data_IF_198434122709
#
_entry.id   IF_198434122709
#
_cell.length_a   1.000
_cell.length_b   1.000
_cell.length_c   1.000
_cell.angle_alpha   90.00
_cell.angle_beta   90.00
_cell.angle_gamma   90.00
#
_symmetry.space_group_name_H-M   'P 1'
#
loop_
_entity.id
_entity.type
_entity.pdbx_description
1 polymer ?
#
# COMPACT_ATOMS: atom_id res chain seq x y z
N UNK A 1 -20.25 15.09 12.14
CA UNK A 1 -20.56 13.61 12.36
C UNK A 1 -18.73 13.46 12.14
N UNK A 2 -18.92 12.01 12.75
CA UNK A 2 -17.44 11.12 12.85
C UNK A 2 -17.45 10.67 11.65
N UNK A 3 -16.19 10.70 10.83
CA UNK A 3 -15.93 9.89 9.76
C UNK A 3 -15.81 8.65 10.25
N UNK A 4 -16.18 7.52 9.77
CA UNK A 4 -16.28 5.92 9.58
C UNK A 4 -14.88 5.73 9.54
N UNK A 5 -13.85 4.59 9.71
CA UNK A 5 -12.79 4.22 9.21
C UNK A 5 -12.73 3.75 8.02
N UNK A 6 -14.46 3.51 7.63
CA UNK A 6 -14.14 3.19 5.99
C UNK A 6 -14.57 4.60 5.53
N UNK A 7 -15.29 5.29 5.67
CA UNK A 7 -15.33 6.89 4.92
C UNK A 7 -13.81 7.42 4.86
N UNK A 8 -13.14 7.40 5.40
CA UNK A 8 -11.42 7.79 5.31
C UNK A 8 -10.79 6.52 4.88
N UNK A 9 -10.87 5.43 4.76
CA UNK A 9 -10.19 4.29 3.63
C UNK A 9 -11.32 4.51 2.01
N UNK A 10 -11.90 5.17 2.30
CA UNK A 10 -12.95 5.98 0.68
C UNK A 10 -12.35 6.92 0.44
N UNK A 11 -11.85 7.96 1.36
CA UNK A 11 -11.57 9.25 0.73
C UNK A 11 -9.84 9.12 0.63
N UNK A 12 -9.12 8.04 1.05
CA UNK A 12 -7.48 8.14 0.81
C UNK A 12 -6.89 8.96 1.91
N UNK A 13 -7.68 9.14 3.13
CA UNK A 13 -7.38 9.43 4.17
C UNK A 13 -6.38 8.38 5.08
N UNK A 14 -6.86 7.16 5.05
CA UNK A 14 -6.02 6.11 5.23
C UNK A 14 -6.39 4.54 4.31
N UNK A 15 -4.70 4.47 3.95
CA UNK A 15 -5.07 3.25 3.28
C UNK A 15 -4.82 2.27 4.26
N UNK A 16 -5.37 0.54 3.02
CA UNK A 16 -5.39 -0.88 3.97
C UNK A 16 -3.52 -1.03 3.75
N UNK A 17 -2.72 -0.61 4.79
CA UNK A 17 -1.37 -0.90 4.05
C UNK A 17 -0.83 -2.40 4.47
N UNK A 18 -0.59 -3.53 2.90
CA UNK A 18 -0.29 -4.38 3.79
C UNK A 18 1.40 -4.48 3.98
N UNK A 19 2.18 -3.73 3.19
CA UNK A 19 4.16 -3.82 3.82
C UNK A 19 4.59 -2.13 3.49
N UNK A 20 5.39 -2.20 3.80
CA UNK A 20 6.15 -0.80 3.33
C UNK A 20 7.90 -1.02 3.62
N UNK A 21 8.18 -0.82 2.83
CA UNK A 21 9.91 -0.51 2.81
C UNK A 21 10.71 0.43 1.61
N UNK A 22 11.79 0.39 2.05
CA UNK A 22 13.21 1.39 1.00
C UNK A 22 13.50 0.02 0.62
N UNK A 23 13.89 -0.16 -0.90
CA UNK A 23 14.69 -0.70 -1.33
C UNK A 23 14.94 -0.41 -2.85
N UNK A 24 15.79 -1.04 -3.88
CA UNK A 24 15.63 -0.91 -5.46
C UNK A 24 14.57 -1.80 -5.71
N UNK A 25 14.74 -0.35 -7.28
CA UNK A 25 13.38 -1.46 -8.08
C UNK A 25 13.43 -1.73 -8.93
N UNK A 26 12.70 -3.04 -9.07
CA UNK A 26 13.64 -4.57 -9.59
C UNK A 26 13.57 -4.30 -11.08
N UNK A 27 12.76 -3.18 -11.52
CA UNK A 27 11.60 -3.74 -13.04
C UNK A 27 11.24 -2.42 -13.53
N UNK A 28 11.39 -2.80 -14.81
CA UNK A 28 10.72 -1.17 -15.48
C UNK A 28 11.89 -0.48 -15.93
N UNK A 29 11.41 0.62 -16.27
CA UNK A 29 12.45 1.49 -16.68
C UNK A 29 13.03 2.33 -15.55
N UNK A 30 12.77 2.22 -14.53
CA UNK A 30 13.42 2.42 -13.34
C UNK A 30 13.96 1.97 -12.94
N UNK A 31 14.37 0.70 -12.98
CA UNK A 31 14.87 -0.40 -12.50
C UNK A 31 16.48 0.08 -12.41
N UNK A 32 16.89 -0.60 -10.88
CA UNK A 32 18.70 -0.01 -10.62
C UNK A 32 17.94 1.20 -9.30
N UNK A 33 17.59 1.90 -9.55
CA UNK A 33 16.39 3.18 -8.62
C UNK A 33 16.70 2.72 -7.31
N UNK A 34 17.02 3.74 -6.56
CA UNK A 34 16.14 3.50 -4.86
C UNK A 34 15.02 3.98 -5.01
N UNK A 35 13.97 3.09 -4.40
CA UNK A 35 12.80 3.79 -4.36
C UNK A 35 12.34 3.13 -2.48
N UNK A 36 11.31 4.02 -2.20
CA UNK A 36 9.98 3.31 -1.59
C UNK A 36 8.99 3.23 -1.83
N UNK A 37 8.91 2.45 -1.37
CA UNK A 37 7.65 0.75 -1.63
C UNK A 37 6.79 1.00 -0.74
N UNK A 38 5.52 1.26 -1.24
CA UNK A 38 4.11 1.19 -0.36
C UNK A 38 3.24 0.28 -0.90
N UNK A 39 2.61 -0.90 -0.63
CA UNK A 39 1.97 -2.02 -0.91
C UNK A 39 0.75 -1.79 -0.16
N UNK A 40 -0.42 -1.53 -0.85
CA UNK A 40 -2.30 -1.99 -0.63
C UNK A 40 -2.49 -3.25 -0.68
N UNK A 41 -3.53 -3.37 -0.31
CA UNK A 41 -4.10 -4.87 0.29
C UNK A 41 -5.47 -4.06 -0.72
N UNK A 42 -6.14 -4.73 -1.33
CA UNK A 42 -7.44 -5.34 -2.22
C UNK A 42 -7.02 -5.42 -3.80
N UNK A 43 -7.18 -6.09 -4.19
CA UNK A 43 -7.47 -6.59 -6.11
C UNK A 43 -8.74 -7.39 -6.04
N UNK A 44 -9.69 -6.91 -7.23
CA UNK A 44 -10.71 -7.17 -7.53
C UNK A 44 -10.20 -8.50 -9.09
N UNK A 45 -9.43 -8.19 -9.39
CA UNK A 45 -9.02 -8.84 -10.75
C UNK A 45 -8.77 -10.63 -10.73
N UNK A 46 -8.25 -10.98 -9.75
CA UNK A 46 -8.11 -12.13 -9.28
C UNK A 46 -7.02 -13.38 -10.10
N UNK A 47 -6.15 -12.35 -10.56
CA UNK A 47 -4.93 -13.17 -11.47
C UNK A 47 -4.69 -14.50 -10.86
N UNK A 48 -4.80 -15.48 -11.98
CA UNK A 48 -3.77 -17.15 -11.52
C UNK A 48 -2.68 -17.16 -11.10
N UNK A 49 -1.47 -16.07 -11.84
CA UNK A 49 -0.21 -16.44 -11.62
C UNK A 49 0.44 -14.82 -10.87
N UNK A 50 -0.82 -14.11 -9.86
CA UNK A 50 -0.31 -13.64 -9.24
C UNK A 50 0.64 -13.97 -8.04
N UNK A 51 1.88 -13.61 -7.65
CA UNK A 51 2.89 -13.72 -6.98
C UNK A 51 2.51 -13.44 -5.21
N UNK A 52 2.17 -12.34 -5.59
CA UNK A 52 1.49 -11.99 -4.07
C UNK A 52 -0.05 -11.73 -3.93
N UNK A 53 -0.93 -13.35 -3.67
CA UNK A 53 -2.32 -13.08 -3.82
C UNK A 53 -2.78 -12.93 -1.89
N UNK A 54 -1.75 -12.55 -1.05
CA UNK A 54 -2.26 -12.14 -0.10
C UNK A 54 -2.54 -10.64 0.21
N UNK A 55 -2.32 -10.26 -1.04
CA UNK A 55 -2.55 -8.53 -1.03
C UNK A 55 -4.18 -8.38 -1.39
N UNK A 56 -4.44 -9.25 -1.77
CA UNK A 56 -6.43 -9.40 -2.86
C UNK A 56 -7.49 -9.12 -1.49
N UNK A 57 -7.26 -9.59 -0.27
CA UNK A 57 -8.22 -9.16 0.83
C UNK A 57 -7.95 -7.77 1.52
N UNK A 58 -8.20 -6.79 1.06
CA UNK A 58 -8.18 -5.66 2.16
C UNK A 58 -8.14 -5.78 3.75
N UNK A 59 -9.58 -6.54 3.74
CA UNK A 59 -10.08 -6.34 5.10
C UNK A 59 -8.41 -6.88 6.23
N UNK A 60 -7.79 -8.10 5.40
CA UNK A 60 -6.43 -8.28 6.01
C UNK A 60 -5.31 -7.60 6.88
N UNK A 61 -5.60 -5.90 5.96
CA UNK A 61 -4.45 -4.98 6.14
C UNK A 61 -4.69 -3.79 7.02
N UNK A 62 -4.14 -3.73 7.87
CA UNK A 62 -4.74 -2.34 8.80
C UNK A 62 -4.92 -1.03 8.07
N UNK A 63 -5.84 -0.89 8.37
CA UNK A 63 -6.44 0.97 7.74
C UNK A 63 -5.44 1.54 8.13
N UNK A 64 -4.02 2.17 7.84
CA UNK A 64 -3.15 3.24 7.86
C UNK A 64 -3.19 4.62 7.83
N UNK A 65 -2.90 5.53 8.40
CA UNK A 65 -2.98 7.14 7.98
C UNK A 65 -1.88 7.30 7.12
N UNK A 66 -2.33 7.82 5.73
CA UNK A 66 -1.82 8.78 4.79
C UNK A 66 -0.51 9.24 5.33
N UNK A 67 -1.05 10.33 6.23
CA UNK A 67 0.55 10.87 6.84
C UNK A 67 1.46 10.08 7.06
N UNK A 68 0.97 8.73 8.13
CA UNK A 68 2.12 8.23 8.72
C UNK A 68 3.31 7.80 8.06
N UNK A 69 2.49 7.28 6.67
CA UNK A 69 3.22 6.65 5.35
C UNK A 69 3.85 7.47 5.22
N UNK A 70 3.75 8.43 4.65
CA UNK A 70 4.64 9.77 4.14
C UNK A 70 5.85 10.28 5.16
N UNK A 71 5.15 10.12 6.41
CA UNK A 71 6.65 10.66 7.60
C UNK A 71 7.39 9.26 7.56
N UNK A 72 6.64 8.39 7.26
CA UNK A 72 8.09 6.85 7.11
C UNK A 72 8.89 6.95 5.63
N UNK A 73 8.28 7.46 4.62
CA UNK A 73 8.92 7.46 3.20
C UNK A 73 9.70 8.25 3.42
N UNK A 74 9.51 9.69 3.71
CA UNK A 74 10.29 10.95 3.83
C UNK A 74 11.87 10.58 5.04
N UNK A 75 11.63 9.65 5.76
CA UNK A 75 13.14 9.13 6.42
C UNK A 75 14.20 8.93 5.68
N UNK A 76 14.25 8.90 3.93
CA UNK A 76 14.82 7.84 3.26
C UNK A 76 15.30 8.74 1.74
#
# INVERSE_FOLDING_TARGET
MELTVKDRVETGEMLPLMEEFYTIQGEGFHKGTAAYFIRVGGCDVGCHWCDVKESWNAHLHPPTETSLIVENAAKY
#
